data_IF_702814383045
#
_entry.id   IF_702814383045
#
_cell.length_a   1.000
_cell.length_b   1.000
_cell.length_c   1.000
_cell.angle_alpha   90.00
_cell.angle_beta   90.00
_cell.angle_gamma   90.00
#
_symmetry.space_group_name_H-M   'P 1'
#
loop_
_entity.id
_entity.type
_entity.pdbx_description
1 polymer ?
#
# COMPACT_ATOMS: atom_id res chain seq x y z
N UNK A 1 5.68 -25.99 0.70
CA UNK A 1 5.85 -26.45 1.72
C UNK A 1 6.64 -28.19 2.67
N UNK A 2 6.00 -28.91 1.12
CA UNK A 2 6.71 -30.20 1.37
C UNK A 2 8.23 -30.23 1.68
N UNK A 3 8.86 -29.45 0.34
CA UNK A 3 9.97 -29.63 0.36
C UNK A 3 11.14 -28.71 1.57
N UNK A 4 10.44 -27.85 2.17
CA UNK A 4 11.16 -27.17 3.37
C UNK A 4 11.08 -28.06 4.63
N UNK A 5 9.77 -29.17 4.65
CA UNK A 5 10.02 -30.24 5.60
C UNK A 5 10.93 -31.27 5.48
N UNK A 6 11.46 -31.53 4.32
CA UNK A 6 12.08 -32.53 3.57
C UNK A 6 13.78 -32.16 3.92
N UNK A 7 13.92 -30.56 3.82
CA UNK A 7 15.30 -30.20 4.12
C UNK A 7 15.29 -29.88 5.44
N UNK A 8 14.22 -30.12 6.43
CA UNK A 8 14.35 -29.91 7.92
C UNK A 8 14.61 -28.85 8.59
N UNK A 9 13.45 -27.99 7.84
CA UNK A 9 13.00 -26.32 8.77
C UNK A 9 12.92 -26.63 10.09
N UNK A 10 13.03 -25.61 11.06
CA UNK A 10 12.16 -25.18 12.15
C UNK A 10 11.21 -24.25 12.06
N UNK A 11 11.41 -23.49 11.42
CA UNK A 11 9.88 -22.87 10.93
C UNK A 11 9.82 -22.56 9.70
N UNK A 12 8.83 -22.18 9.33
CA UNK A 12 7.87 -21.20 8.14
C UNK A 12 7.42 -20.23 8.40
N UNK A 13 7.86 -19.19 7.71
CA UNK A 13 7.42 -18.05 7.65
C UNK A 13 6.77 -17.46 6.12
N UNK A 14 5.34 -17.21 6.44
CA UNK A 14 4.89 -17.33 4.89
C UNK A 14 4.11 -16.08 5.23
N UNK A 15 4.53 -14.90 4.31
CA UNK A 15 3.97 -13.99 4.20
C UNK A 15 2.81 -13.88 2.63
N UNK A 16 1.89 -14.77 2.70
CA UNK A 16 0.67 -14.88 1.63
C UNK A 16 -0.49 -15.94 2.27
N UNK A 17 -1.14 -15.47 1.40
CA UNK A 17 -2.67 -15.83 2.15
C UNK A 17 -4.00 -15.67 0.56
N UNK A 18 -4.65 -16.69 0.72
CA UNK A 18 -5.72 -16.14 -0.13
C UNK A 18 -7.33 -15.82 0.74
N UNK A 19 -8.36 -16.38 -0.54
CA UNK A 19 -9.40 -16.66 0.63
C UNK A 19 -9.69 -17.29 1.63
N UNK A 20 -10.33 -17.32 2.84
CA UNK A 20 -10.84 -18.01 3.48
C UNK A 20 -11.86 -19.31 3.36
N UNK A 21 -11.11 -20.51 2.85
CA UNK A 21 -11.77 -21.35 2.24
C UNK A 21 -12.07 -22.79 3.29
N UNK A 22 -12.79 -23.61 3.36
CA UNK A 22 -12.65 -24.69 4.51
C UNK A 22 -11.06 -25.39 4.35
N UNK A 23 -10.49 -26.00 5.62
CA UNK A 23 -9.23 -25.72 5.51
C UNK A 23 -9.12 -27.34 4.61
N UNK A 24 -9.44 -28.30 4.29
CA UNK A 24 -8.83 -29.49 3.62
C UNK A 24 -9.28 -28.95 1.57
N UNK A 25 -9.68 -27.41 1.45
CA UNK A 25 -9.16 -26.82 0.40
C UNK A 25 -8.85 -25.87 0.32
N UNK A 26 -7.56 -25.32 1.63
CA UNK A 26 -6.66 -24.40 1.84
C UNK A 26 -5.81 -25.16 1.63
N UNK A 27 -4.70 -25.13 0.90
CA UNK A 27 -3.36 -25.58 0.77
C UNK A 27 -2.63 -25.25 1.58
N UNK A 28 -2.50 -23.74 2.35
CA UNK A 28 -1.85 -23.26 3.34
C UNK A 28 -1.94 -24.28 4.26
N UNK A 29 -3.67 -24.29 4.63
CA UNK A 29 -3.95 -24.85 5.96
C UNK A 29 -3.30 -26.67 5.40
N UNK A 30 -3.63 -27.09 4.75
CA UNK A 30 -2.99 -28.77 4.47
C UNK A 30 -1.36 -28.58 4.72
N UNK A 31 -0.85 -27.97 4.07
CA UNK A 31 0.81 -27.80 3.85
C UNK A 31 1.53 -27.36 5.61
N UNK A 32 0.53 -26.20 6.09
CA UNK A 32 0.78 -26.19 7.25
C UNK A 32 0.64 -27.15 8.28
N UNK A 33 -0.63 -27.71 8.21
CA UNK A 33 -0.88 -28.96 9.14
C UNK A 33 0.38 -29.98 8.77
N UNK A 34 0.43 -30.57 7.90
CA UNK A 34 2.08 -31.42 7.62
C UNK A 34 3.14 -30.94 8.24
N UNK A 35 3.27 -29.58 8.49
CA UNK A 35 4.34 -29.21 9.14
C UNK A 35 4.51 -28.95 10.56
N UNK A 36 3.12 -28.89 11.02
CA UNK A 36 3.10 -28.72 12.60
C UNK A 36 3.04 -29.83 13.29
N UNK A 37 2.64 -31.22 12.43
CA UNK A 37 2.72 -32.95 12.46
C UNK A 37 4.00 -33.25 12.91
N UNK A 38 4.87 -32.16 12.83
CA UNK A 38 6.27 -32.60 12.64
C UNK A 38 7.04 -31.87 13.33
N UNK A 39 6.64 -30.99 14.30
CA UNK A 39 7.07 -30.18 14.94
C UNK A 39 7.65 -28.81 14.35
N UNK A 40 7.62 -28.61 13.26
CA UNK A 40 7.78 -27.31 12.50
C UNK A 40 6.86 -26.07 13.04
N UNK A 41 7.08 -25.15 13.51
CA UNK A 41 6.32 -23.33 13.70
C UNK A 41 5.82 -22.88 12.21
N UNK A 42 4.88 -22.77 12.31
CA UNK A 42 4.41 -22.13 11.07
C UNK A 42 3.69 -20.40 11.63
N UNK A 43 3.93 -19.33 11.02
CA UNK A 43 3.84 -18.39 10.86
C UNK A 43 3.05 -18.22 9.94
N UNK A 44 1.92 -17.42 9.63
CA UNK A 44 1.25 -16.61 8.25
C UNK A 44 0.51 -15.17 8.48
N UNK A 45 0.76 -14.45 7.78
CA UNK A 45 -0.05 -12.79 7.54
C UNK A 45 -1.37 -13.17 7.91
N UNK A 46 -2.11 -12.75 8.59
CA UNK A 46 -3.43 -12.41 8.65
C UNK A 46 -4.13 -11.92 7.43
N UNK A 47 -3.15 -10.62 6.62
CA UNK A 47 -4.24 -10.63 5.23
C UNK A 47 -4.23 -9.14 5.14
N UNK A 48 -4.22 -8.18 4.13
CA UNK A 48 -4.65 -6.76 4.45
C UNK A 48 -6.25 -6.37 3.86
N UNK A 49 -7.48 -7.19 4.24
CA UNK A 49 -8.05 -6.98 3.73
C UNK A 49 -9.34 -6.33 4.68
N UNK A 50 -8.81 -5.89 5.70
CA UNK A 50 -9.47 -5.16 6.82
C UNK A 50 -9.99 -3.47 6.32
N UNK A 51 -10.55 -2.99 7.32
CA UNK A 51 -10.88 -3.31 8.16
C UNK A 51 -12.51 -4.32 8.65
N UNK A 52 -13.12 -4.61 7.41
CA UNK A 52 -14.24 -5.23 7.98
C UNK A 52 -13.82 -6.44 8.62
N UNK A 53 -14.98 -7.03 9.47
CA UNK A 53 -15.37 -8.09 10.36
C UNK A 53 -15.17 -9.09 8.99
N UNK A 54 -14.57 -10.33 9.93
CA UNK A 54 -14.36 -11.72 8.84
C UNK A 54 -13.52 -11.20 7.62
N UNK A 55 -12.24 -10.37 7.48
CA UNK A 55 -11.52 -10.39 6.77
C UNK A 55 -9.97 -11.01 6.83
N UNK A 56 -10.07 -12.03 7.92
CA UNK A 56 -8.85 -12.91 7.93
C UNK A 56 -8.14 -13.43 6.69
N UNK A 57 -7.39 -13.69 6.60
CA UNK A 57 -6.64 -15.34 5.64
C UNK A 57 -6.22 -16.67 7.28
N UNK A 58 -5.64 -17.36 6.33
CA UNK A 58 -5.14 -18.48 7.22
C UNK A 58 -5.80 -18.68 8.50
N UNK A 59 -6.59 -19.12 8.69
CA UNK A 59 -7.48 -18.86 9.95
C UNK A 59 -7.35 -20.59 10.52
N UNK A 60 -6.47 -21.63 10.56
CA UNK A 60 -6.54 -22.76 10.54
C UNK A 60 -5.71 -22.78 11.95
N UNK A 61 -6.26 -23.13 13.07
CA UNK A 61 -6.31 -23.63 14.44
C UNK A 61 -4.39 -23.79 14.55
N UNK A 62 -3.87 -24.22 13.96
CA UNK A 62 -2.58 -24.76 14.05
C UNK A 62 -1.28 -23.84 13.12
N UNK A 63 -1.92 -22.73 12.68
CA UNK A 63 -0.91 -21.55 12.17
C UNK A 63 -1.09 -20.06 13.22
N UNK A 64 -0.07 -19.66 13.32
CA UNK A 64 0.04 -18.50 14.07
C UNK A 64 -0.09 -17.52 13.05
N UNK A 65 -1.81 -16.83 13.28
CA UNK A 65 -2.35 -15.83 12.17
C UNK A 65 -1.07 -14.22 12.82
N UNK A 66 -0.60 -13.49 11.94
CA UNK A 66 -0.39 -12.52 12.33
C UNK A 66 -0.99 -11.60 11.90
N UNK A 67 -1.28 -10.93 12.86
CA UNK A 67 -1.93 -9.48 12.52
C UNK A 67 -0.99 -8.16 12.20
N UNK A 68 -1.32 -6.78 11.05
CA UNK A 68 -0.41 -5.99 11.36
C UNK A 68 -0.51 -4.84 12.46
N UNK A 69 0.17 -3.99 13.34
CA UNK A 69 0.24 -2.64 13.98
C UNK A 69 1.21 -2.30 13.65
N UNK A 70 1.35 -1.00 14.06
CA UNK A 70 2.38 0.38 13.98
C UNK A 70 3.04 0.63 15.13
N UNK A 71 4.40 0.86 14.44
CA UNK A 71 5.65 1.56 15.15
C UNK A 71 5.03 3.13 16.27
N UNK A 72 6.17 3.47 16.86
CA UNK A 72 6.18 4.39 17.44
C UNK A 72 6.84 5.40 16.49
N UNK A 73 7.63 4.85 15.23
CA UNK A 73 8.81 5.61 14.11
C UNK A 73 7.44 6.09 13.47
N UNK A 74 7.32 7.27 12.55
CA UNK A 74 6.95 7.83 11.55
C UNK A 74 8.09 8.26 10.79
N UNK A 75 7.57 8.70 9.40
CA UNK A 75 8.36 9.49 7.96
C UNK A 75 7.30 10.47 7.98
N UNK A 76 7.44 11.67 8.62
CA UNK A 76 6.89 12.81 8.37
C UNK A 76 7.29 13.56 7.54
N UNK A 77 6.45 14.39 6.59
CA UNK A 77 6.74 15.03 5.00
C UNK A 77 5.88 16.21 5.67
N UNK A 78 6.28 16.93 5.27
CA UNK A 78 5.15 18.57 5.44
C UNK A 78 5.41 19.53 4.17
N UNK A 79 3.86 19.87 3.86
CA UNK A 79 3.62 20.45 2.92
C UNK A 79 3.41 22.40 3.35
N UNK A 80 3.99 23.04 3.15
CA UNK A 80 4.29 24.67 3.37
C UNK A 80 3.42 24.91 1.93
N UNK A 81 2.47 25.89 2.45
CA UNK A 81 1.56 26.34 1.25
C UNK A 81 1.74 27.71 1.59
N UNK A 82 1.46 28.97 0.27
CA UNK A 82 1.95 30.04 0.12
C UNK A 82 1.72 31.33 1.20
N UNK A 83 -0.04 30.55 1.60
CA UNK A 83 -0.68 31.12 3.09
C UNK A 83 0.11 30.87 4.53
N UNK A 84 1.40 30.41 4.61
CA UNK A 84 2.19 29.69 5.06
C UNK A 84 0.92 28.65 6.22
N UNK A 85 0.44 28.35 6.02
CA UNK A 85 -0.04 27.16 6.40
C UNK A 85 0.35 25.97 6.32
N UNK A 86 0.27 24.96 7.21
CA UNK A 86 1.24 24.22 7.14
C UNK A 86 0.82 22.56 7.55
N UNK A 87 0.97 21.84 6.37
CA UNK A 87 0.22 20.84 6.72
C UNK A 87 0.94 19.22 7.10
N UNK A 88 0.76 18.66 7.87
CA UNK A 88 1.60 17.42 8.22
C UNK A 88 1.25 16.27 7.48
N UNK A 89 2.32 15.47 6.95
CA UNK A 89 2.00 14.38 5.53
C UNK A 89 2.64 13.57 6.28
N UNK A 90 2.33 11.92 5.71
CA UNK A 90 3.83 11.09 5.36
C UNK A 90 4.08 10.78 4.15
N UNK A 91 5.48 11.10 3.92
CA UNK A 91 6.36 10.47 2.59
C UNK A 91 7.51 9.34 2.92
N UNK A 92 7.35 8.12 2.04
CA UNK A 92 8.95 7.68 1.64
C UNK A 92 9.85 8.04 1.07
N UNK A 93 9.75 9.59 0.47
CA UNK A 93 10.24 9.87 -0.93
C UNK A 93 11.92 10.38 -0.25
N UNK A 94 12.76 9.93 -0.97
CA UNK A 94 14.44 9.47 -0.19
C UNK A 94 15.40 10.35 -0.95
N UNK A 95 14.69 10.83 -2.26
CA UNK A 95 15.28 11.34 -3.29
C UNK A 95 15.78 13.40 -3.24
N UNK A 96 16.15 14.16 -3.97
CA UNK A 96 16.03 15.22 -4.15
C UNK A 96 14.71 15.82 -3.75
N UNK A 97 14.77 16.47 -2.43
CA UNK A 97 13.37 17.12 -2.67
C UNK A 97 13.15 18.30 -3.97
N UNK A 98 12.04 19.32 -3.71
CA UNK A 98 11.66 19.88 -5.04
C UNK A 98 12.64 21.85 -4.71
N UNK A 99 13.48 21.73 -3.71
CA UNK A 99 14.05 22.62 -3.66
C UNK A 99 13.59 23.80 -2.93
N UNK A 100 13.87 24.68 -2.27
CA UNK A 100 13.29 25.61 -1.27
C UNK A 100 12.55 26.85 -1.88
N UNK A 101 12.20 26.93 -3.17
CA UNK A 101 11.76 27.89 -3.77
C UNK A 101 10.24 27.48 -3.73
N UNK A 102 9.06 28.04 -3.86
CA UNK A 102 7.66 27.95 -3.91
C UNK A 102 7.34 27.63 -5.40
N UNK A 103 6.27 26.29 -5.35
CA UNK A 103 6.30 25.63 -6.73
C UNK A 103 4.45 26.06 -7.01
N UNK A 104 4.09 26.05 -8.27
CA UNK A 104 2.92 26.12 -8.38
C UNK A 104 1.80 25.39 -7.80
N UNK A 105 0.90 25.11 -7.55
CA UNK A 105 0.22 24.43 -7.11
C UNK A 105 -0.64 23.97 -7.59
N UNK A 106 -1.44 23.17 -8.00
CA UNK A 106 -2.39 22.67 -9.16
C UNK A 106 -3.74 21.76 -8.54
N UNK A 107 -4.86 21.64 -8.44
CA UNK A 107 -6.00 20.93 -7.95
C UNK A 107 -6.70 20.59 -9.17
N UNK A 108 -6.99 19.80 -9.65
CA UNK A 108 -7.62 19.30 -11.01
C UNK A 108 -9.20 19.00 -10.69
N UNK A 109 -9.76 19.86 -9.79
CA UNK A 109 -11.38 19.95 -10.41
C UNK A 109 -11.86 19.67 -11.47
N UNK A 110 -12.02 18.35 -11.98
CA UNK A 110 -12.51 18.46 -13.58
C UNK A 110 -13.55 18.95 -14.19
N UNK A 111 -13.39 19.54 -15.33
CA UNK A 111 -14.71 20.83 -15.80
C UNK A 111 -15.54 20.24 -16.09
N UNK A 112 -15.62 18.72 -16.30
CA UNK A 112 -16.73 17.91 -16.90
C UNK A 112 -16.69 16.69 -16.46
N UNK A 113 -17.72 16.27 -16.12
CA UNK A 113 -18.52 14.66 -15.21
C UNK A 113 -17.32 13.70 -14.99
N UNK A 114 -16.04 13.69 -15.28
CA UNK A 114 -15.22 12.68 -15.26
C UNK A 114 -14.24 13.06 -14.25
N UNK A 115 -14.80 12.62 -12.93
CA UNK A 115 -14.18 12.76 -11.51
C UNK A 115 -12.52 11.86 -11.91
N UNK A 116 -12.26 11.25 -12.85
CA UNK A 116 -11.06 10.79 -12.63
C UNK A 116 -9.76 12.18 -13.24
N UNK A 117 -10.05 13.00 -12.62
CA UNK A 117 -8.98 14.27 -12.94
C UNK A 117 -8.01 14.38 -11.66
N UNK A 118 -9.59 14.32 -10.58
CA UNK A 118 -9.03 14.82 -9.09
C UNK A 118 -8.47 13.90 -8.44
N UNK A 119 -8.81 12.06 -9.06
CA UNK A 119 -7.87 11.48 -8.77
C UNK A 119 -6.45 10.95 -9.27
N UNK A 120 -6.42 11.69 -10.26
CA UNK A 120 -4.81 11.43 -10.78
C UNK A 120 -4.83 10.37 -11.55
N UNK A 121 -5.64 9.52 -12.26
CA UNK A 121 -5.62 8.33 -12.52
C UNK A 121 -5.11 8.45 -13.99
N UNK A 122 -4.31 7.25 -14.78
CA UNK A 122 -3.67 7.75 -16.44
C UNK A 122 -4.73 7.83 -16.98
N UNK A 123 -3.82 8.80 -17.61
CA UNK A 123 -4.68 9.98 -19.02
C UNK A 123 -5.48 11.04 -18.37
N UNK A 124 -5.61 11.22 -17.41
CA UNK A 124 -6.59 12.10 -16.84
C UNK A 124 -6.49 13.50 -16.27
N UNK A 125 -4.80 13.77 -16.33
CA UNK A 125 -4.14 15.20 -16.52
C UNK A 125 -3.32 15.68 -17.60
N UNK A 126 -4.01 17.36 -17.49
CA UNK A 126 -3.41 17.49 -18.82
C UNK A 126 -2.13 18.23 -18.49
N UNK A 127 -1.03 17.95 -19.16
CA UNK A 127 0.62 18.15 -19.11
C UNK A 127 0.45 19.84 -19.22
N UNK A 128 0.02 20.29 -19.66
CA UNK A 128 -0.15 21.95 -19.72
C UNK A 128 -0.04 22.31 -18.58
N UNK A 129 -1.12 22.06 -17.92
CA UNK A 129 -1.99 22.73 -16.48
C UNK A 129 -0.82 22.34 -15.60
N UNK A 130 -0.30 20.92 -15.23
CA UNK A 130 0.52 20.36 -13.96
C UNK A 130 2.21 20.53 -14.41
N UNK A 131 2.90 20.51 -15.25
CA UNK A 131 3.83 20.62 -15.59
C UNK A 131 4.25 21.41 -14.48
N UNK A 132 5.64 21.37 -14.03
CA UNK A 132 6.20 22.15 -13.33
C UNK A 132 5.89 22.58 -12.20
N UNK A 133 4.73 21.64 -11.35
CA UNK A 133 4.01 22.36 -10.45
C UNK A 133 3.48 21.15 -9.72
N UNK A 134 3.14 21.02 -8.47
CA UNK A 134 2.28 20.14 -7.37
C UNK A 134 1.41 19.75 -7.33
N UNK A 135 0.85 18.43 -7.82
CA UNK A 135 -0.80 18.09 -7.94
C UNK A 135 -1.51 17.59 -6.59
N UNK A 136 -2.55 18.14 -6.33
CA UNK A 136 -2.97 17.59 -5.61
C UNK A 136 -3.87 16.44 -5.92
N UNK A 137 -4.25 15.43 -5.44
CA UNK A 137 -4.59 13.96 -5.76
C UNK A 137 -5.81 13.44 -4.94
N UNK A 138 -6.71 13.77 -5.12
CA UNK A 138 -7.82 12.78 -4.12
C UNK A 138 -7.28 11.11 -4.07
N UNK A 139 -8.43 10.65 -2.76
CA UNK A 139 -8.38 9.37 -2.81
C UNK A 139 -9.50 8.56 -3.26
N UNK A 140 -8.75 8.00 -4.14
CA UNK A 140 -9.78 6.71 -5.20
C UNK A 140 -8.74 5.68 -5.64
N UNK A 141 -9.46 5.05 -6.40
CA UNK A 141 -9.48 3.45 -6.77
C UNK A 141 -8.07 2.80 -7.02
N UNK A 142 -7.23 3.66 -7.60
CA UNK A 142 -5.88 3.84 -8.14
C UNK A 142 -4.67 3.83 -6.58
N UNK A 143 -4.07 3.02 -6.67
CA UNK A 143 -2.78 3.29 -5.74
C UNK A 143 -2.24 4.62 -5.13
N UNK A 144 -1.96 5.25 -4.43
CA UNK A 144 -1.12 6.50 -3.92
C UNK A 144 0.37 6.53 -5.19
N UNK A 145 0.50 5.43 -4.91
CA UNK A 145 2.04 5.23 -5.34
C UNK A 145 1.74 5.36 -6.76
N UNK A 146 1.06 4.77 -7.79
CA UNK A 146 0.43 4.55 -8.89
C UNK A 146 -0.04 6.25 -9.74
N UNK A 147 -0.43 6.55 -8.73
CA UNK A 147 -1.43 8.58 -8.54
C UNK A 147 -0.08 9.38 -8.59
N UNK A 148 1.17 9.23 -8.24
CA UNK A 148 2.40 9.32 -8.01
C UNK A 148 3.06 9.71 -8.89
N UNK A 149 3.17 8.25 -10.41
CA UNK A 149 3.59 7.97 -10.86
C UNK A 149 3.08 8.77 -12.44
N UNK A 150 1.65 8.97 -12.03
CA UNK A 150 0.90 9.92 -13.34
C UNK A 150 1.61 10.77 -13.28
N UNK A 151 1.63 11.71 -11.79
CA UNK A 151 1.53 13.21 -12.34
C UNK A 151 3.19 13.62 -12.48
N UNK A 152 4.29 12.31 -12.08
CA UNK A 152 5.49 12.46 -12.57
C UNK A 152 5.93 12.46 -14.43
N UNK A 153 4.45 11.32 -14.94
CA UNK A 153 4.72 11.12 -15.87
C UNK A 153 4.05 12.67 -17.10
N UNK A 154 2.97 12.93 -16.01
CA UNK A 154 2.57 14.20 -16.81
C UNK A 154 3.15 15.83 -16.79
N UNK A 155 4.53 15.43 -15.83
CA UNK A 155 5.63 16.51 -15.66
C UNK A 155 5.33 17.07 -14.12
N UNK A 156 4.60 16.53 -13.52
CA UNK A 156 4.08 17.23 -12.33
C UNK A 156 6.04 17.20 -11.25
N UNK A 157 6.09 18.40 -10.40
CA UNK A 157 7.21 17.92 -9.72
C UNK A 157 7.19 17.57 -8.12
N UNK A 158 5.86 17.11 -7.99
CA UNK A 158 5.13 16.45 -6.67
C UNK A 158 3.55 16.23 -6.62
N UNK A 159 3.20 15.83 -5.69
CA UNK A 159 1.95 15.31 -5.12
C UNK A 159 1.69 15.39 -4.34
N UNK A 160 0.38 15.69 -3.94
CA UNK A 160 -0.03 16.07 -2.37
C UNK A 160 -1.71 15.04 -2.52
#
# INVERSE_FOLDING_TARGET
MERAIEDGVNILSLSIGGTSDPYFLDAIAIGAFAATKRGIFVSCSAGNGGPTPESLSNVAPWIITVGAGTLDRDFPAYAVLGNKKRFTGVSLYSGKGIGSEPVGLVYNKGVELNQTSSICTPGSLDPKRVRGKVVVCDRGVIARVEKGVVVKKAGGVGMI
#
